data_IF_503721031003
#
_entry.id   IF_503721031003
#
_cell.length_a   1.000
_cell.length_b   1.000
_cell.length_c   1.000
_cell.angle_alpha   90.00
_cell.angle_beta   90.00
_cell.angle_gamma   90.00
#
_symmetry.space_group_name_H-M   'P 1'
#
loop_
_entity.id
_entity.type
_entity.pdbx_description
1 polymer ?
#
# COMPACT_ATOMS: atom_id res chain seq x y z
N UNK A 1 -11.33 -7.02 -12.19
CA UNK A 1 -10.39 -7.09 -11.41
C UNK A 1 -8.83 -6.62 -11.22
N UNK A 2 -8.40 -6.35 -12.27
CA UNK A 2 -7.28 -5.33 -13.00
C UNK A 2 -7.98 -5.04 -14.00
N UNK A 3 -7.09 -3.21 -13.90
CA UNK A 3 -7.85 -2.32 -14.90
C UNK A 3 -7.55 -2.79 -16.18
N UNK A 4 -6.87 -4.13 -16.49
CA UNK A 4 -6.32 -4.35 -17.84
C UNK A 4 -7.81 -5.43 -18.72
N UNK A 5 -7.85 -5.45 -19.89
CA UNK A 5 -8.74 -6.98 -20.42
C UNK A 5 -8.05 -8.10 -19.90
N UNK A 6 -9.42 -8.69 -19.24
CA UNK A 6 -9.52 -9.81 -18.83
C UNK A 6 -10.54 -10.98 -18.95
N UNK A 7 -9.97 -11.82 -19.21
CA UNK A 7 -11.39 -13.07 -19.83
C UNK A 7 -11.11 -14.16 -18.83
N UNK A 8 -12.14 -14.34 -17.93
CA UNK A 8 -12.90 -15.96 -17.16
C UNK A 8 -13.15 -16.84 -18.00
N UNK A 9 -12.50 -17.96 -17.92
CA UNK A 9 -13.00 -19.03 -18.55
C UNK A 9 -13.71 -20.33 -16.95
N UNK A 10 -15.11 -20.18 -17.66
CA UNK A 10 -15.48 -21.16 -16.26
C UNK A 10 -15.37 -22.52 -17.43
N UNK A 11 -14.74 -23.54 -16.60
CA UNK A 11 -14.64 -25.13 -17.33
C UNK A 11 -15.44 -25.61 -16.08
N UNK A 12 -15.34 -26.85 -17.13
CA UNK A 12 -15.70 -28.10 -15.59
C UNK A 12 -14.80 -28.42 -15.14
N UNK A 13 -15.42 -29.00 -13.78
CA UNK A 13 -13.96 -29.06 -12.57
C UNK A 13 -13.29 -30.20 -12.56
N UNK A 14 -13.42 -30.75 -14.36
CA UNK A 14 -12.13 -32.17 -14.41
C UNK A 14 -10.79 -31.88 -14.39
N UNK A 15 -9.71 -32.43 -13.94
CA UNK A 15 -8.77 -32.21 -13.77
C UNK A 15 -7.73 -32.33 -15.09
N UNK A 16 -8.51 -33.29 -16.13
CA UNK A 16 -8.81 -33.23 -17.57
C UNK A 16 -8.74 -32.29 -18.03
N UNK A 17 -9.84 -31.76 -17.94
CA UNK A 17 -10.40 -30.57 -18.67
C UNK A 17 -9.55 -29.36 -18.91
N UNK A 18 -9.29 -29.44 -17.76
CA UNK A 18 -8.03 -27.76 -16.94
C UNK A 18 -6.66 -28.15 -17.52
N UNK A 19 -6.29 -29.40 -17.41
CA UNK A 19 -4.71 -29.74 -17.95
C UNK A 19 -4.88 -29.17 -19.25
N UNK A 20 -6.15 -29.58 -19.94
CA UNK A 20 -6.02 -29.60 -21.65
C UNK A 20 -6.37 -27.77 -22.12
N UNK A 21 -7.02 -27.43 -21.41
CA UNK A 21 -6.99 -25.54 -21.09
C UNK A 21 -5.82 -25.26 -21.15
N UNK A 22 -5.27 -25.25 -20.38
CA UNK A 22 -3.62 -24.60 -20.03
C UNK A 22 -2.99 -25.17 -20.69
N UNK A 23 -3.20 -26.42 -21.40
CA UNK A 23 -2.02 -26.96 -22.31
C UNK A 23 -2.48 -26.29 -23.85
N UNK A 24 -3.53 -26.17 -24.48
CA UNK A 24 -3.85 -25.35 -25.31
C UNK A 24 -3.59 -23.81 -25.43
N UNK A 25 -3.78 -23.25 -24.23
CA UNK A 25 -3.13 -22.10 -24.09
C UNK A 25 -1.90 -21.24 -24.13
N UNK A 26 -1.20 -22.62 -23.39
CA UNK A 26 0.70 -22.47 -23.79
C UNK A 26 1.24 -22.50 -25.16
N UNK A 27 0.43 -23.03 -25.91
CA UNK A 27 0.66 -23.00 -27.41
C UNK A 27 1.10 -21.38 -27.91
N UNK A 28 0.19 -20.75 -27.42
CA UNK A 28 -0.34 -19.20 -28.00
C UNK A 28 1.32 -18.28 -27.57
N UNK A 29 2.11 -17.99 -28.83
CA UNK A 29 3.19 -17.27 -28.21
C UNK A 29 3.26 -15.89 -27.29
N UNK A 30 2.25 -15.31 -27.15
CA UNK A 30 1.63 -14.20 -26.66
C UNK A 30 1.42 -14.33 -24.86
N UNK A 31 1.05 -15.84 -24.98
CA UNK A 31 0.63 -16.03 -22.94
C UNK A 31 1.70 -16.32 -22.57
N UNK A 32 2.02 -16.27 -21.25
CA UNK A 32 2.54 -16.89 -20.31
C UNK A 32 1.49 -17.46 -19.14
N UNK A 33 2.38 -18.13 -18.48
CA UNK A 33 2.10 -18.22 -17.34
C UNK A 33 1.89 -17.11 -15.87
N UNK A 34 1.18 -17.28 -15.21
CA UNK A 34 0.74 -16.00 -14.06
C UNK A 34 2.28 -16.41 -12.70
N UNK A 35 2.93 -15.35 -12.72
CA UNK A 35 3.66 -14.91 -11.02
C UNK A 35 2.37 -15.71 -10.06
N UNK A 36 2.84 -16.10 -8.76
CA UNK A 36 2.15 -16.26 -7.70
C UNK A 36 1.58 -14.54 -7.13
N UNK A 37 0.50 -14.67 -7.45
CA UNK A 37 -0.47 -13.11 -6.92
C UNK A 37 0.06 -12.00 -7.70
N UNK A 38 0.13 -12.31 -9.14
CA UNK A 38 0.56 -11.09 -10.45
C UNK A 38 -0.96 -10.72 -10.56
N UNK A 39 -2.02 -11.11 -10.24
CA UNK A 39 -2.89 -10.42 -11.09
C UNK A 39 -3.44 -9.20 -9.83
N UNK A 40 -3.52 -10.23 -8.49
CA UNK A 40 -3.53 -9.22 -7.43
C UNK A 40 -2.71 -7.69 -7.37
N UNK A 41 -1.15 -8.09 -7.64
CA UNK A 41 -0.15 -7.27 -7.63
C UNK A 41 -0.84 -6.38 -8.93
N UNK A 42 -1.47 -6.39 -10.03
CA UNK A 42 -1.39 -5.47 -11.17
C UNK A 42 -2.79 -4.95 -10.31
N UNK A 43 -3.88 -5.47 -9.78
CA UNK A 43 -4.85 -4.44 -9.25
C UNK A 43 -4.91 -3.48 -8.29
N UNK A 44 -3.84 -3.88 -7.57
CA UNK A 44 -3.22 -2.87 -6.49
C UNK A 44 -2.16 -1.55 -7.37
N UNK A 45 -1.53 -1.97 -8.31
CA UNK A 45 -0.76 -0.90 -9.38
C UNK A 45 -1.67 -0.03 -10.20
N UNK A 46 -2.96 -0.85 -9.93
CA UNK A 46 -4.03 -0.26 -10.90
C UNK A 46 -4.86 0.86 -10.12
N UNK A 47 -4.60 1.12 -9.20
CA UNK A 47 -5.19 1.38 -8.25
C UNK A 47 -6.97 0.85 -7.78
N UNK A 48 -6.94 0.03 -8.40
CA UNK A 48 -8.24 -0.82 -8.40
C UNK A 48 -8.66 -1.52 -6.89
N UNK A 49 -7.58 -2.06 -6.19
CA UNK A 49 -7.45 -1.92 -4.56
C UNK A 49 -6.55 -1.67 -3.77
N UNK A 50 -7.03 -1.53 -2.93
CA UNK A 50 -5.96 -0.23 -2.07
C UNK A 50 -5.33 -1.71 -0.59
N UNK A 51 -4.60 -1.45 -0.18
CA UNK A 51 -3.89 -2.46 0.56
C UNK A 51 -4.69 -2.42 1.98
N UNK A 52 -5.72 -2.29 2.11
CA UNK A 52 -6.66 -2.34 3.13
C UNK A 52 -7.35 -3.17 2.89
N UNK A 53 -7.94 -2.86 1.30
CA UNK A 53 -8.76 -3.84 0.84
C UNK A 53 -8.17 -5.39 0.36
N UNK A 54 -7.20 -5.32 -0.05
CA UNK A 54 -6.27 -6.92 -0.06
C UNK A 54 -5.83 -7.24 1.27
N UNK A 55 -6.03 -6.53 2.09
CA UNK A 55 -5.56 -7.27 3.45
C UNK A 55 -7.04 -8.26 3.91
N UNK A 56 -8.51 -7.63 3.62
CA UNK A 56 -9.30 -7.81 3.97
C UNK A 56 -9.92 -9.20 3.36
N UNK A 57 -9.43 -9.32 1.85
CA UNK A 57 -9.81 -10.18 0.98
C UNK A 57 -9.13 -11.84 2.08
N UNK A 58 -7.87 -11.35 2.28
CA UNK A 58 -7.34 -12.41 2.81
C UNK A 58 -7.68 -12.59 4.32
N UNK A 59 -7.82 -11.96 5.08
CA UNK A 59 -8.79 -12.57 6.30
C UNK A 59 -10.59 -12.97 5.88
N UNK A 60 -10.78 -12.27 4.99
CA UNK A 60 -12.15 -13.24 4.58
C UNK A 60 -11.82 -14.77 3.75
N UNK A 61 -10.52 -14.82 3.44
CA UNK A 61 -10.19 -16.63 2.75
C UNK A 61 -9.96 -17.53 4.08
N UNK A 62 -9.41 -16.92 5.13
CA UNK A 62 -8.35 -17.36 5.99
C UNK A 62 -9.59 -17.42 6.92
N UNK A 63 -11.10 -16.93 7.31
CA UNK A 63 -11.92 -16.76 8.06
C UNK A 63 -12.87 -18.64 8.10
N UNK A 64 -11.93 -19.23 9.63
CA UNK A 64 -13.01 -20.44 9.83
C UNK A 64 -14.13 -20.10 10.49
N UNK A 65 -14.30 -19.28 11.16
CA UNK A 65 -15.51 -18.75 11.68
C UNK A 65 -16.07 -18.19 11.48
N UNK A 66 -17.82 -17.92 11.41
CA UNK A 66 -18.58 -16.96 11.38
C UNK A 66 -18.28 -15.85 11.90
N UNK A 67 -17.83 -15.79 12.86
CA UNK A 67 -16.88 -14.30 13.91
C UNK A 67 -15.91 -13.53 13.01
N UNK A 68 -15.33 -14.44 12.64
CA UNK A 68 -14.43 -13.89 11.56
C UNK A 68 -14.36 -13.71 10.38
N UNK A 69 -15.70 -14.11 9.93
CA UNK A 69 -16.26 -13.41 8.47
C UNK A 69 -16.72 -12.02 8.60
N UNK A 70 -17.85 -11.72 10.32
CA UNK A 70 -18.11 -10.96 10.16
C UNK A 70 -17.41 -9.84 10.64
N UNK A 71 -16.54 -10.16 11.37
CA UNK A 71 -14.88 -9.38 11.46
C UNK A 71 -14.37 -8.52 9.89
N UNK A 72 -14.18 -9.49 9.33
CA UNK A 72 -13.55 -9.11 7.90
C UNK A 72 -14.35 -8.41 7.52
N UNK A 73 -15.69 -8.79 6.94
CA UNK A 73 -16.72 -7.92 6.50
C UNK A 73 -16.91 -6.53 6.81
N UNK A 74 -17.01 -6.20 8.05
CA UNK A 74 -16.82 -4.81 8.91
C UNK A 74 -15.11 -4.35 8.88
N UNK A 75 -14.55 -4.95 8.94
CA UNK A 75 -13.21 -4.51 8.27
C UNK A 75 -13.24 -3.64 7.28
N UNK A 76 -13.75 -4.48 5.80
CA UNK A 76 -13.93 -3.68 4.48
C UNK A 76 -14.67 -2.39 4.40
N UNK A 77 -15.25 -1.91 5.52
CA UNK A 77 -16.76 -1.12 5.38
C UNK A 77 -15.92 0.40 6.32
N UNK A 78 -15.66 -0.26 7.27
CA UNK A 78 -15.50 0.64 8.56
C UNK A 78 -14.19 1.18 8.82
N UNK A 79 -13.11 0.36 8.60
CA UNK A 79 -11.60 0.69 8.67
C UNK A 79 -11.17 1.90 7.52
N UNK A 80 -11.80 1.39 6.52
CA UNK A 80 -10.98 2.48 5.01
C UNK A 80 -11.30 3.82 5.56
N UNK A 81 -13.07 3.72 5.64
CA UNK A 81 -13.20 5.41 5.82
C UNK A 81 -12.20 6.08 7.15
N UNK A 82 -12.48 5.05 8.19
CA UNK A 82 -11.71 5.80 9.26
C UNK A 82 -10.02 6.11 9.56
N UNK A 83 -9.68 5.14 8.66
CA UNK A 83 -7.98 5.24 8.28
C UNK A 83 -7.64 6.31 7.35
N UNK A 84 -8.27 6.13 6.02
CA UNK A 84 -8.29 7.50 5.42
C UNK A 84 -8.68 8.98 6.03
N UNK A 85 -9.52 9.12 6.61
CA UNK A 85 -10.04 10.45 7.03
C UNK A 85 -8.54 10.61 8.20
N UNK A 86 -7.95 9.63 9.19
CA UNK A 86 -6.88 9.77 9.85
C UNK A 86 -5.88 9.96 8.70
N UNK A 87 -5.07 9.45 7.95
CA UNK A 87 -3.62 9.52 7.05
C UNK A 87 -4.49 11.04 6.31
N UNK A 88 -5.29 11.14 5.71
CA UNK A 88 -5.60 12.33 4.78
C UNK A 88 -4.88 13.55 6.52
N UNK A 89 -5.33 13.58 7.51
CA UNK A 89 -4.92 14.53 8.54
C UNK A 89 -4.10 14.49 8.57
N UNK A 90 -3.11 13.56 9.26
CA UNK A 90 -2.07 13.25 8.98
C UNK A 90 -1.02 14.01 8.10
N UNK A 91 -1.26 13.78 6.78
CA UNK A 91 -0.89 14.46 5.64
C UNK A 91 -0.75 15.46 5.65
N UNK A 92 -2.23 16.32 5.70
CA UNK A 92 -2.32 17.41 5.71
C UNK A 92 -1.48 18.44 7.11
N UNK A 93 -1.40 17.35 8.36
CA UNK A 93 -0.47 18.41 8.91
C UNK A 93 1.01 18.49 9.21
N UNK A 94 1.37 17.41 8.60
CA UNK A 94 2.74 16.96 7.73
C UNK A 94 3.45 18.19 6.79
N UNK A 95 2.19 17.97 5.92
CA UNK A 95 2.45 19.42 5.04
C UNK A 95 2.27 20.55 5.08
N UNK A 96 1.43 21.22 6.24
CA UNK A 96 1.64 22.69 7.09
C UNK A 96 3.36 22.01 7.90
N UNK A 97 3.41 21.32 8.82
CA UNK A 97 4.84 21.54 9.53
C UNK A 97 5.87 21.88 8.48
N UNK A 98 5.95 21.08 7.28
CA UNK A 98 6.98 21.04 6.22
C UNK A 98 7.10 22.28 5.63
N UNK A 99 5.47 23.08 5.76
CA UNK A 99 5.97 24.60 5.38
C UNK A 99 5.91 25.45 5.99
N UNK A 100 5.76 25.63 7.55
CA UNK A 100 6.06 26.23 8.50
C UNK A 100 7.49 26.10 9.03
N UNK A 101 8.51 26.13 8.64
CA UNK A 101 10.40 26.13 8.89
C UNK A 101 10.44 27.87 8.75
N UNK A 102 10.48 28.67 9.25
CA UNK A 102 10.97 30.00 8.82
C UNK A 102 12.43 30.00 8.64
N UNK A 103 12.35 30.76 7.74
CA UNK A 103 14.35 31.14 7.40
C UNK A 103 14.64 31.86 8.57
N UNK A 104 15.24 31.79 9.52
CA UNK A 104 15.61 32.49 10.98
C UNK A 104 17.02 31.52 10.86
N UNK A 105 18.10 31.60 10.68
CA UNK A 105 19.32 31.75 11.16
C UNK A 105 19.87 32.22 12.56
N UNK A 106 19.56 31.25 13.31
CA UNK A 106 20.58 32.22 14.13
C UNK A 106 22.01 32.80 14.24
N UNK A 107 21.72 34.02 14.30
CA UNK A 107 23.41 34.71 14.06
C UNK A 107 24.09 34.45 14.92
N UNK A 108 25.13 33.78 14.92
CA UNK A 108 26.15 33.37 16.08
C UNK A 108 27.49 34.82 16.23
N UNK A 109 27.21 35.64 16.03
CA UNK A 109 28.25 36.67 15.28
C UNK A 109 28.69 37.23 17.16
N UNK A 110 28.11 36.80 18.45
CA UNK A 110 28.32 37.51 19.69
C UNK A 110 28.94 36.22 20.59
N UNK A 111 29.96 35.84 20.45
CA UNK A 111 31.18 35.30 21.36
C UNK A 111 31.55 36.71 22.10
N UNK A 112 31.69 36.88 22.98
CA UNK A 112 32.21 38.53 23.87
C UNK A 112 33.53 37.57 24.44
N UNK A 113 34.54 38.10 23.17
CA UNK A 113 36.51 37.92 23.59
C UNK A 113 36.65 38.97 24.13
N UNK A 114 36.89 39.26 25.73
CA UNK A 114 37.57 40.13 26.53
C UNK A 114 37.81 39.53 27.72
N UNK A 115 39.21 39.54 28.95
CA UNK A 115 40.01 40.16 28.37
C UNK A 115 41.24 38.85 28.94
N UNK A 116 42.27 38.85 28.33
CA UNK A 116 43.71 38.14 28.87
C UNK A 116 44.67 38.84 29.64
N UNK A 117 44.72 38.80 31.22
CA UNK A 117 45.22 39.60 31.53
C UNK A 117 46.87 39.42 31.76
N UNK A 118 47.23 40.59 31.16
CA UNK A 118 48.61 41.05 31.12
C UNK A 118 49.05 41.94 32.45
N UNK A 119 49.67 41.28 33.09
CA UNK A 119 50.32 42.34 34.32
C UNK A 119 51.64 42.69 33.84
N UNK A 120 51.97 43.76 33.24
CA UNK A 120 53.82 44.20 33.93
C UNK A 120 53.93 44.66 34.84
N UNK A 121 55.09 44.43 35.41
CA UNK A 121 56.03 44.68 36.62
C UNK A 121 56.59 43.91 36.62
#
# INVERSE_FOLDING_TARGET
>A
YTSRDVLELHVHSGRAVTSAVLSTLSHIPTLRPAEPGEFTRWAFESGQIDLTEAEVIRDLVDAETDVQRKLALRSATVIPICLAAKYLCLQRRLTLLSYQRPSGRPNISAVPTAKTNSRTA
#
